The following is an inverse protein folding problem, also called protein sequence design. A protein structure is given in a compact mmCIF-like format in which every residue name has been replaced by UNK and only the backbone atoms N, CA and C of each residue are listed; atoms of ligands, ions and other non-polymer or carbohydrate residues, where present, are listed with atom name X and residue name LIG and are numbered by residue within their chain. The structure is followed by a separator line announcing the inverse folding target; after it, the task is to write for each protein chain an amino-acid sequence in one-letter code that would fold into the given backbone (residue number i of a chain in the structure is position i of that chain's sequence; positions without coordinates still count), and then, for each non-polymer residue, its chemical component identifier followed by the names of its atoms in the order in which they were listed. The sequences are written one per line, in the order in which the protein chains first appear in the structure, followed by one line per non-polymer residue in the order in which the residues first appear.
data_IF_298754744032
#
_entry.id   IF_298754744032
#
_cell.length_a   1.000
_cell.length_b   1.000
_cell.length_c   1.000
_cell.angle_alpha   90.00
_cell.angle_beta   90.00
_cell.angle_gamma   90.00
#
_symmetry.space_group_name_H-M   'P 1'
#
loop_
_entity.id
_entity.type
_entity.pdbx_description
1 polymer ?
#
# COMPACT_ATOMS: atom_id res chain seq x y z
N UNK A 1 12.53 0.16 9.75
CA UNK A 1 11.24 -0.37 9.15
C UNK A 1 11.06 -0.22 7.71
N UNK A 2 10.50 -0.68 6.67
CA UNK A 2 11.05 -0.83 5.04
C UNK A 2 9.41 -0.65 4.59
N UNK A 3 9.20 -0.09 4.21
CA UNK A 3 8.23 0.35 3.46
C UNK A 3 8.18 0.51 1.65
N UNK A 4 7.28 -0.38 1.21
CA UNK A 4 6.68 -0.07 0.22
C UNK A 4 5.58 0.87 -0.15
N UNK A 5 6.05 1.97 -1.23
CA UNK A 5 4.88 2.62 -2.26
C UNK A 5 4.61 2.52 -3.55
N UNK A 6 3.38 1.65 -3.30
CA UNK A 6 3.22 1.54 -4.93
C UNK A 6 2.12 2.00 -5.78
N UNK A 7 2.26 3.08 -6.83
CA UNK A 7 1.39 3.72 -7.50
C UNK A 7 1.50 4.12 -8.73
N UNK A 8 0.98 3.97 -9.93
CA UNK A 8 1.96 4.62 -11.42
C UNK A 8 2.09 6.35 -11.05
N UNK A 9 1.53 7.12 -10.36
CA UNK A 9 1.75 8.32 -10.02
C UNK A 9 2.65 8.63 -9.31
N UNK A 10 4.04 9.39 -9.62
CA UNK A 10 5.13 9.95 -9.06
C UNK A 10 5.08 10.69 -8.54
N UNK A 11 3.64 11.81 -8.93
CA UNK A 11 3.61 12.85 -7.92
C UNK A 11 2.80 12.06 -6.44
N UNK A 12 1.88 11.14 -6.58
CA UNK A 12 1.10 10.57 -6.10
C UNK A 12 2.10 10.01 -4.53
N UNK A 13 2.98 9.16 -5.31
CA UNK A 13 4.42 8.63 -4.41
C UNK A 13 4.50 10.04 -3.43
N UNK A 14 4.74 10.74 -4.09
CA UNK A 14 5.38 11.35 -3.47
C UNK A 14 4.31 12.22 -2.43
N UNK A 15 3.30 12.41 -2.49
CA UNK A 15 2.21 12.58 -1.58
C UNK A 15 2.22 12.01 -0.80
N UNK A 16 2.08 10.70 -0.83
CA UNK A 16 1.90 9.92 0.12
C UNK A 16 2.74 9.52 1.01
N UNK A 17 4.19 9.64 0.67
CA UNK A 17 5.59 9.86 1.27
C UNK A 17 5.81 10.56 2.42
N UNK A 18 5.32 12.26 1.51
CA UNK A 18 5.24 13.55 2.74
C UNK A 18 4.43 12.93 4.15
N UNK A 19 3.02 12.45 3.86
CA UNK A 19 1.97 12.54 3.89
C UNK A 19 2.37 11.49 5.43
N UNK A 20 2.83 10.18 5.18
CA UNK A 20 3.75 9.26 6.25
C UNK A 20 5.12 10.37 7.18
N UNK A 21 5.66 11.18 6.65
CA UNK A 21 6.34 11.93 7.34
C UNK A 21 5.50 12.85 8.42
N UNK A 22 4.68 13.27 7.47
CA UNK A 22 3.94 14.56 8.71
C UNK A 22 3.32 13.48 9.86
N UNK A 23 2.73 12.27 9.06
CA UNK A 23 2.28 11.33 10.47
C UNK A 23 2.84 10.92 11.43
N UNK A 24 4.10 11.51 11.58
CA UNK A 24 5.04 10.77 11.81
C UNK A 24 6.01 9.63 12.25
N UNK A 25 5.99 8.99 10.46
CA UNK A 25 6.52 7.63 10.43
C UNK A 25 7.73 8.06 9.57
N UNK A 26 8.47 8.62 9.95
CA UNK A 26 9.81 9.26 9.10
C UNK A 26 10.43 8.64 9.77
N UNK A 27 11.89 8.24 8.93
CA UNK A 27 12.49 7.37 9.70
C UNK A 27 12.59 6.14 8.84
N UNK A 28 11.87 5.61 8.21
CA UNK A 28 11.55 4.54 7.43
C UNK A 28 12.19 4.20 6.34
N UNK A 29 12.70 3.51 5.97
CA UNK A 29 13.68 3.17 4.60
C UNK A 29 12.09 3.16 3.44
N UNK A 30 12.32 3.95 2.32
CA UNK A 30 11.08 3.80 2.31
C UNK A 30 11.28 3.07 0.28
N UNK A 31 10.71 2.22 -0.10
CA UNK A 31 11.08 2.13 -1.81
C UNK A 31 9.64 1.73 -2.41
N UNK A 32 9.83 2.74 -3.68
CA UNK A 32 8.70 2.59 -4.29
C UNK A 32 8.56 1.74 -5.70
N UNK A 33 7.02 1.53 -6.07
CA UNK A 33 7.01 0.74 -7.95
C UNK A 33 5.75 1.80 -8.51
N UNK A 34 5.99 1.46 -9.74
CA UNK A 34 5.27 2.41 -10.86
C UNK A 34 4.54 1.95 -11.63
N UNK A 35 4.27 0.11 -11.03
CA UNK A 35 3.08 -0.43 -11.30
C UNK A 35 2.76 -1.69 -10.30
N UNK A 36 2.11 -1.95 -11.16
CA UNK A 36 1.71 -3.46 -10.33
C UNK A 36 2.53 -4.79 -10.33
N UNK A 37 3.58 -5.24 -11.30
CA UNK A 37 4.25 -6.18 -11.44
C UNK A 37 5.62 -5.57 -10.52
N UNK A 38 6.09 -4.46 -10.74
CA UNK A 38 7.13 -3.88 -10.07
C UNK A 38 6.70 -3.55 -8.11
N UNK A 39 5.89 -3.53 -7.81
CA UNK A 39 5.36 -3.77 -6.22
C UNK A 39 5.52 -5.34 -6.16
N UNK A 40 5.13 -6.21 -7.03
CA UNK A 40 5.08 -7.48 -6.65
C UNK A 40 6.68 -8.17 -6.49
N UNK A 41 7.15 -8.02 -7.65
CA UNK A 41 8.86 -8.06 -7.75
C UNK A 41 9.53 -7.30 -6.44
N UNK A 42 8.99 -6.16 -6.33
CA UNK A 42 9.77 -5.56 -5.42
C UNK A 42 9.23 -6.43 -3.47
N UNK A 43 8.20 -6.92 -3.80
CA UNK A 43 8.10 -7.43 -2.38
C UNK A 43 8.79 -8.76 -2.39
N UNK A 44 8.89 -9.37 -3.28
CA UNK A 44 9.93 -10.30 -3.09
C UNK A 44 11.37 -10.31 -2.69
N UNK A 45 11.87 -9.49 -3.57
CA UNK A 45 13.36 -9.02 -3.43
C UNK A 45 13.41 -8.27 -2.39
N UNK A 46 12.73 -7.25 -1.76
CA UNK A 46 13.20 -6.01 -0.97
C UNK A 46 12.49 -7.13 0.12
N UNK A 47 11.64 -7.82 0.49
CA UNK A 47 10.69 -8.23 1.25
C UNK A 47 10.15 -6.95 2.82
N UNK A 48 9.74 -6.04 1.97
CA UNK A 48 8.95 -4.52 2.61
C UNK A 48 8.58 -5.16 4.32
N UNK A 49 7.92 -4.66 5.12
CA UNK A 49 7.61 -4.85 6.63
C UNK A 49 6.15 -4.45 6.04
N UNK A 50 5.74 -3.73 5.02
CA UNK A 50 4.47 -3.28 4.89
C UNK A 50 4.50 -2.64 3.17
N UNK A 51 3.55 -2.89 2.55
CA UNK A 51 3.10 -2.44 1.38
C UNK A 51 1.99 -1.21 1.49
N UNK A 52 1.97 -0.04 0.80
CA UNK A 52 0.84 0.69 0.84
C UNK A 52 0.80 0.85 -0.99
N UNK A 53 -0.39 0.55 -1.08
CA UNK A 53 -0.77 0.68 -2.65
C UNK A 53 -1.89 0.91 -3.07
N UNK A 54 -1.71 2.03 -4.05
CA UNK A 54 -2.76 1.92 -5.32
C UNK A 54 -4.09 0.73 -5.39
N UNK A 55 -4.64 1.17 -6.26
CA UNK A 55 -5.35 -0.30 -6.93
C UNK A 55 -5.50 -0.03 -8.18
N UNK A 56 -5.76 0.82 -9.12
CA UNK A 56 -5.55 0.90 -10.12
C UNK A 56 -3.87 1.32 -10.27
N UNK A 57 -3.68 0.32 -11.17
CA UNK A 57 -1.97 0.38 -12.05
C UNK A 57 -1.97 -0.21 -12.93
N UNK A 58 -1.06 -0.03 -13.72
CA UNK A 58 -0.93 -0.48 -14.99
C UNK A 58 0.35 -2.31 -15.07
N UNK A 59 -0.12 -3.22 -15.84
CA UNK A 59 0.06 -4.09 -15.39
C UNK A 59 -0.18 -5.42 -14.34
N UNK A 60 -0.82 -4.87 -13.38
CA UNK A 60 -1.29 -5.74 -12.36
C UNK A 60 -2.42 -4.68 -11.44
N UNK A 61 -3.43 -4.65 -11.35
CA UNK A 61 -4.01 -3.80 -10.06
C UNK A 61 -3.36 -4.52 -8.46
N UNK A 62 -3.50 -3.19 -7.74
CA UNK A 62 -2.98 -3.48 -6.48
C UNK A 62 -3.76 -4.67 -5.52
N UNK A 63 -4.95 -5.47 -6.41
CA UNK A 63 -5.94 -6.55 -5.58
C UNK A 63 -5.18 -7.55 -6.54
N UNK A 64 -4.95 -7.57 -7.23
CA UNK A 64 -4.16 -8.55 -8.47
C UNK A 64 -2.68 -8.98 -7.26
N UNK A 65 -1.85 -7.91 -6.94
CA UNK A 65 -0.65 -8.13 -6.17
C UNK A 65 -1.05 -8.73 -5.14
N UNK A 66 -2.11 -8.40 -4.25
CA UNK A 66 -2.16 -8.84 -3.17
C UNK A 66 -2.56 -10.51 -3.23
N UNK A 67 -3.39 -10.78 -3.96
CA UNK A 67 -4.13 -12.03 -4.56
C UNK A 67 -2.63 -12.95 -4.50
N UNK A 68 -2.11 -12.19 -5.29
CA UNK A 68 -0.80 -13.42 -5.78
C UNK A 68 0.20 -13.68 -4.57
N UNK A 69 0.40 -12.30 -4.07
CA UNK A 69 1.52 -12.61 -2.90
C UNK A 69 0.62 -13.48 -2.04
N UNK A 70 -0.82 -13.46 -1.48
CA UNK A 70 -1.64 -13.93 -0.61
C UNK A 70 -1.60 -16.21 -1.14
N UNK A 71 -1.53 -16.10 -2.42
CA UNK A 71 -1.34 -17.19 -3.03
C UNK A 71 -0.40 -17.67 -2.96
N UNK A 72 1.16 -17.28 -2.81
CA UNK A 72 2.42 -17.45 -2.56
C UNK A 72 3.03 -17.78 -1.39
N UNK A 73 1.72 -17.91 -0.11
CA UNK A 73 2.16 -18.17 0.89
C UNK A 73 2.74 -16.75 1.76
N UNK A 74 2.98 -15.47 0.99
CA UNK A 74 3.18 -14.08 1.36
C UNK A 74 2.67 -13.38 2.03
N UNK A 75 2.91 -13.08 3.52
CA UNK A 75 1.62 -12.76 4.31
C UNK A 75 2.20 -11.37 4.31
N UNK A 76 2.67 -10.78 4.14
CA UNK A 76 3.47 -9.29 3.91
C UNK A 76 1.89 -8.34 4.21
N UNK A 77 2.40 -7.19 5.55
CA UNK A 77 1.06 -6.32 5.70
C UNK A 77 0.58 -5.17 4.83
N UNK A 78 -0.34 -5.36 4.13
CA UNK A 78 -0.32 -4.69 3.00
C UNK A 78 -2.09 -3.48 3.09
N UNK A 79 -1.79 -2.44 2.54
CA UNK A 79 -3.16 -1.76 2.89
C UNK A 79 -3.41 -1.14 1.52
N UNK A 80 -4.22 -0.50 1.24
CA UNK A 80 -4.44 0.05 -0.04
C UNK A 80 -5.14 2.23 0.47
N UNK A 81 -4.37 2.51 -0.50
CA UNK A 81 -4.45 4.08 -0.51
C UNK A 81 -5.42 4.54 -2.43
N UNK A 82 -6.56 4.60 -2.27
CA UNK A 82 -6.93 4.42 -3.59
C UNK A 82 -8.73 5.91 -3.83
N UNK A 83 -8.61 6.31 -5.15
CA UNK A 83 -9.48 6.97 -5.29
C UNK A 83 -10.91 6.73 -5.29
N UNK A 84 -10.92 5.40 -5.62
CA UNK A 84 -12.15 4.74 -6.12
C UNK A 84 -12.51 3.82 -4.48
N UNK A 85 -14.02 4.16 -4.61
CA UNK A 85 -14.50 2.54 -2.83
C UNK A 85 -15.41 2.73 -3.34
N UNK A 86 -15.86 0.98 -3.33
CA UNK A 86 -16.97 0.38 -3.66
C UNK A 86 -17.14 -0.58 -2.64
N UNK A 87 -18.39 -1.32 -2.26
CA UNK A 87 -18.24 -2.31 -1.51
C UNK A 87 -17.60 -3.69 -1.71
N UNK A 88 -17.51 -3.94 -3.32
CA UNK A 88 -17.04 -4.93 -3.94
C UNK A 88 -15.63 -4.39 -3.78
N UNK A 89 -14.79 -3.58 -3.88
CA UNK A 89 -13.31 -3.55 -3.71
C UNK A 89 -12.98 -3.57 -2.04
N UNK A 90 -14.03 -2.94 -1.41
CA UNK A 90 -13.43 -3.32 0.27
C UNK A 90 -13.62 -4.38 0.87
N UNK A 91 -14.42 -5.30 0.00
CA UNK A 91 -14.77 -6.98 0.46
C UNK A 91 -13.64 -7.41 -0.21
N UNK A 92 -13.39 -7.60 -1.55
CA UNK A 92 -11.87 -8.10 -1.89
C UNK A 92 -10.64 -7.77 -1.10
N UNK A 93 -10.41 -6.63 -0.86
CA UNK A 93 -9.51 -6.12 -0.26
C UNK A 93 -9.40 -6.89 1.46
N UNK A 94 -10.34 -6.87 2.28
CA UNK A 94 -10.75 -7.55 3.29
C UNK A 94 -10.55 -9.23 3.80
N UNK A 95 -11.28 -9.75 2.31
CA UNK A 95 -11.05 -11.23 1.93
C UNK A 95 -9.78 -11.82 1.69
N UNK A 96 -8.78 -10.88 1.42
CA UNK A 96 -7.43 -11.18 0.94
C UNK A 96 -6.50 -10.66 2.00
N UNK A 97 -6.96 -10.08 3.55
CA UNK A 97 -6.13 -9.79 4.21
C UNK A 97 -5.53 -8.12 4.53
N UNK A 98 -6.28 -7.23 3.56
CA UNK A 98 -5.53 -6.09 3.61
C UNK A 98 -5.89 -5.67 4.99
N UNK A 99 -5.30 -4.48 5.60
CA UNK A 99 -4.92 -4.04 6.93
C UNK A 99 -5.74 -2.55 6.96
N UNK A 100 -5.96 -2.18 5.77
CA UNK A 100 -6.31 -0.79 5.82
C UNK A 100 -6.91 -0.71 4.45
N UNK A 101 -7.59 0.78 4.17
CA UNK A 101 -8.81 0.90 2.72
C UNK A 101 -8.16 2.92 2.90
N UNK A 102 -7.57 3.30 3.02
CA UNK A 102 -7.53 4.89 2.92
C UNK A 102 -8.06 5.42 1.28
N UNK A 103 -8.85 6.50 1.46
CA UNK A 103 -10.01 7.04 0.02
C UNK A 103 -9.13 8.07 0.14
N UNK A 104 -8.73 8.66 -1.05
CA UNK A 104 -8.06 9.69 -1.70
C UNK A 104 -9.25 10.78 -1.71
N UNK A 105 -9.12 11.96 -1.38
CA UNK A 105 -8.01 12.58 -0.64
C UNK A 105 -8.15 12.35 0.79
N UNK A 106 -6.32 12.30 1.36
CA UNK A 106 -6.90 11.66 2.15
C UNK A 106 -5.55 13.19 3.82
N UNK A 107 -5.68 12.65 4.89
CA UNK A 107 -4.63 13.67 6.05
C UNK A 107 -3.88 13.00 6.58
N UNK A 108 -2.98 13.33 6.90
CA UNK A 108 -1.76 12.70 8.21
C UNK A 108 -2.44 11.92 8.52
N UNK A 109 -3.34 12.56 9.31
CA UNK A 109 -4.37 12.17 10.70
C UNK A 109 -5.13 10.55 10.71
N UNK A 110 -5.54 10.31 9.00
CA UNK A 110 -5.47 9.23 8.82
C UNK A 110 -5.02 8.11 8.60
N UNK A 111 -3.57 8.40 8.12
CA UNK A 111 -2.67 7.68 7.57
C UNK A 111 -2.14 7.47 9.07
N UNK A 112 -1.93 7.88 10.33
CA UNK A 112 -1.69 7.86 11.36
C UNK A 112 -2.70 6.75 12.37
N UNK A 113 -3.55 7.40 12.20
CA UNK A 113 -5.15 5.83 12.61
C UNK A 113 -5.02 4.78 11.94
N UNK A 114 -4.43 4.43 10.47
CA UNK A 114 -4.66 3.59 9.89
C UNK A 114 -3.35 2.69 10.13
N UNK A 115 -1.81 3.00 10.17
CA UNK A 115 -1.16 2.79 10.41
C UNK A 115 -0.51 2.39 11.54
N UNK A 116 -0.48 3.02 12.82
CA UNK A 116 -0.65 2.91 14.39
C UNK A 116 -0.73 1.92 14.42
N UNK A 117 -1.53 0.87 13.74
CA UNK A 117 -2.45 -0.64 14.53
C UNK A 117 -1.02 -1.64 13.68
N UNK A 118 -0.47 -0.99 12.68
CA UNK A 118 0.56 -1.68 12.10
C UNK A 118 2.08 -2.00 12.72
N UNK A 119 2.80 -0.58 12.90
CA UNK A 119 3.97 -0.16 13.08
C UNK A 119 3.89 0.18 14.30
N UNK A 120 2.57 0.24 15.00
CA UNK A 120 2.91 0.53 16.51
C UNK A 120 2.78 1.85 17.08
#
# INVERSE_FOLDING_TARGET
MKILIADDSRVMRQIVIRTLRQAGFDGHELVEAADGRQAHDAVVAEKPDLVVSDWNMPEMTGIQVLNALRSAGNAVPFGFVTSECTPEMQNAAEAAGALFFIIKPFTPERFKEALSTVLG
#
